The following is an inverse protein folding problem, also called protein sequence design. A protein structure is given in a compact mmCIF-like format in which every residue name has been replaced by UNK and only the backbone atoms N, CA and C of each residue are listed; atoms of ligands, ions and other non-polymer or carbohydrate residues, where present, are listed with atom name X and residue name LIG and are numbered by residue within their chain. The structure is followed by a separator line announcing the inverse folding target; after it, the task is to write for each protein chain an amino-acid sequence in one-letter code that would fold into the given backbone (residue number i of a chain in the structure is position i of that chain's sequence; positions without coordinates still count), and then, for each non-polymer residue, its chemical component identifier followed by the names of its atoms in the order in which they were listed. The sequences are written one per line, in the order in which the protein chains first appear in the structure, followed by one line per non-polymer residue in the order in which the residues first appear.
data_IF_840602677960
#
_entry.id   IF_840602677960
#
_cell.length_a   1.000
_cell.length_b   1.000
_cell.length_c   1.000
_cell.angle_alpha   90.00
_cell.angle_beta   90.00
_cell.angle_gamma   90.00
#
_symmetry.space_group_name_H-M   'P 1'
#
loop_
_entity.id
_entity.type
_entity.pdbx_description
1 polymer ?
#
# COMPACT_ATOMS: atom_id res chain seq x y z
N UNK A 1 7.21 -19.38 -4.90
CA UNK A 1 8.05 -17.80 -5.08
C UNK A 1 8.44 -18.09 -3.50
N UNK A 2 9.62 -17.54 -3.44
CA UNK A 2 9.89 -17.23 -2.09
C UNK A 2 9.39 -16.08 -1.40
N UNK A 3 8.10 -15.36 -0.53
CA UNK A 3 7.48 -15.45 0.16
C UNK A 3 8.35 -14.52 1.24
N UNK A 4 9.39 -13.25 1.04
CA UNK A 4 9.82 -12.17 1.82
C UNK A 4 8.44 -11.30 2.69
N UNK A 5 8.98 -11.82 3.65
CA UNK A 5 8.26 -10.77 4.70
C UNK A 5 8.95 -9.62 5.27
N UNK A 6 8.08 -8.37 5.48
CA UNK A 6 8.77 -7.15 6.01
C UNK A 6 8.79 -7.10 7.37
N UNK A 7 10.20 -7.74 7.91
CA UNK A 7 10.12 -8.04 9.49
C UNK A 7 10.77 -6.34 9.95
N UNK A 8 11.30 -5.80 9.00
CA UNK A 8 12.28 -4.35 9.42
C UNK A 8 12.22 -3.22 8.27
N UNK A 9 12.23 -1.90 8.78
CA UNK A 9 12.54 -1.32 8.01
C UNK A 9 13.46 -0.32 8.09
N UNK A 10 14.53 0.21 7.44
CA UNK A 10 15.79 1.06 7.82
C UNK A 10 15.33 2.54 7.37
N UNK A 11 14.85 3.57 7.75
CA UNK A 11 14.62 4.75 7.23
C UNK A 11 15.54 5.50 8.05
N UNK A 12 16.01 6.78 7.11
CA UNK A 12 16.92 7.75 6.88
C UNK A 12 16.04 9.05 7.65
N UNK A 13 17.27 9.51 8.76
CA UNK A 13 16.36 10.38 9.85
C UNK A 13 17.60 11.78 9.52
N UNK A 14 16.45 12.89 8.55
CA UNK A 14 17.53 14.39 8.75
C UNK A 14 18.23 14.76 9.40
N UNK A 15 17.01 14.35 10.63
CA UNK A 15 17.16 15.70 12.19
C UNK A 15 19.12 14.52 12.49
N UNK A 16 18.79 13.57 12.68
CA UNK A 16 20.00 12.78 13.17
C UNK A 16 21.48 12.59 12.58
N UNK A 17 21.17 12.18 10.79
CA UNK A 17 21.96 12.15 9.61
C UNK A 17 22.07 10.55 9.96
N UNK A 18 21.00 9.92 9.84
CA UNK A 18 21.30 8.47 9.91
C UNK A 18 20.18 7.67 9.32
N UNK A 19 20.35 6.66 9.51
CA UNK A 19 19.37 5.32 9.13
C UNK A 19 19.30 4.50 10.43
N UNK A 20 17.64 5.02 10.80
CA UNK A 20 17.12 3.67 12.04
C UNK A 20 16.85 2.53 11.80
N UNK A 21 17.21 1.59 12.05
CA UNK A 21 16.36 0.03 11.98
C UNK A 21 14.59 0.06 12.63
N UNK A 22 14.06 0.21 12.15
CA UNK A 22 12.51 -0.48 12.56
C UNK A 22 12.25 -1.50 12.58
N UNK A 23 11.70 -2.40 13.69
CA UNK A 23 10.92 -3.32 13.45
C UNK A 23 9.56 -3.12 13.29
N UNK A 24 9.14 -4.01 12.17
CA UNK A 24 7.83 -4.00 11.83
C UNK A 24 6.90 -4.17 13.04
N UNK A 25 5.76 -3.20 13.24
CA UNK A 25 4.75 -3.21 14.05
C UNK A 25 3.72 -3.49 13.30
N UNK A 26 3.82 -4.39 12.20
CA UNK A 26 2.25 -4.73 11.75
C UNK A 26 1.49 -5.93 12.02
N UNK A 27 2.09 -6.01 13.60
CA UNK A 27 0.71 -6.95 14.66
C UNK A 27 0.97 -7.91 13.67
N UNK A 28 0.12 -8.81 13.40
CA UNK A 28 -0.35 -10.46 12.91
C UNK A 28 -0.32 -10.44 11.44
N UNK A 29 -0.28 -9.30 10.99
CA UNK A 29 -0.66 -8.97 9.43
C UNK A 29 1.00 -9.96 8.72
N UNK A 30 0.59 -10.81 7.41
CA UNK A 30 1.61 -11.00 7.05
C UNK A 30 2.19 -9.60 5.49
N UNK A 31 2.92 -9.15 5.97
CA UNK A 31 3.18 -8.04 5.34
C UNK A 31 4.88 -8.80 4.31
N UNK A 32 3.84 -8.94 3.04
CA UNK A 32 4.68 -9.22 1.97
C UNK A 32 5.00 -8.19 0.69
N UNK A 33 6.08 -6.95 0.64
CA UNK A 33 6.06 -6.12 -0.29
C UNK A 33 6.08 -6.58 -1.96
N UNK A 34 5.23 -6.09 -2.97
CA UNK A 34 4.90 -6.90 -3.92
C UNK A 34 5.19 -5.83 -4.84
N UNK A 35 6.22 -4.75 -4.12
CA UNK A 35 6.65 -4.05 -5.63
C UNK A 35 6.18 -2.63 -6.01
N UNK A 36 5.42 -2.58 -5.62
CA UNK A 36 4.60 -0.73 -5.83
C UNK A 36 4.49 0.03 -4.37
N UNK A 37 5.07 0.89 -4.08
CA UNK A 37 5.15 2.37 -3.21
C UNK A 37 4.73 3.32 -3.58
N UNK A 38 4.84 4.58 -3.07
CA UNK A 38 4.27 5.81 -3.19
C UNK A 38 4.37 6.66 -1.79
N UNK A 39 4.62 7.53 -1.80
CA UNK A 39 4.49 8.55 -0.49
C UNK A 39 3.43 9.08 -0.73
N UNK A 40 2.61 9.87 0.53
CA UNK A 40 1.72 10.61 0.93
C UNK A 40 1.63 10.75 1.71
N UNK A 41 1.20 11.93 2.13
CA UNK A 41 0.78 12.70 3.98
C UNK A 41 1.54 12.26 4.77
N UNK A 42 3.14 11.97 4.51
CA UNK A 42 3.54 11.67 5.99
C UNK A 42 4.05 10.10 5.84
N UNK A 43 3.41 9.66 4.98
CA UNK A 43 3.69 7.54 5.43
C UNK A 43 3.91 7.21 3.56
N UNK A 44 5.03 6.07 3.87
CA UNK A 44 4.98 5.57 2.85
C UNK A 44 3.81 3.91 2.83
N UNK A 45 3.26 4.09 1.64
CA UNK A 45 2.40 3.23 1.14
C UNK A 45 3.22 1.84 0.03
N UNK A 46 2.51 1.29 0.63
CA UNK A 46 3.39 0.05 -0.55
C UNK A 46 1.86 -0.92 -0.37
N UNK A 47 1.90 -1.56 -1.81
CA UNK A 47 1.15 -2.69 -1.70
C UNK A 47 1.41 -4.02 -1.32
N UNK A 48 0.53 -4.92 -0.99
CA UNK A 48 0.81 -6.30 -0.44
C UNK A 48 -0.17 -7.45 -0.91
N UNK A 49 -0.23 -8.41 -0.61
CA UNK A 49 -1.54 -9.84 -0.78
C UNK A 49 -2.71 -9.44 -0.32
N UNK A 50 -3.78 -9.77 -1.19
CA UNK A 50 -5.21 -9.78 -0.47
C UNK A 50 -5.69 -8.70 -1.15
N UNK A 51 -5.17 -7.74 -2.08
CA UNK A 51 -6.33 -6.24 -2.16
C UNK A 51 -6.08 -5.64 -1.03
N UNK A 52 -4.77 -5.02 -0.33
CA UNK A 52 -4.18 -4.38 0.53
C UNK A 52 -3.14 -3.84 0.43
N UNK A 53 -3.08 -2.72 1.19
CA UNK A 53 -2.02 -1.11 1.49
C UNK A 53 -1.51 -1.39 3.12
N UNK A 54 -0.09 -1.49 3.09
CA UNK A 54 0.48 -1.04 4.56
C UNK A 54 0.84 -0.11 4.17
N UNK A 55 0.81 0.52 5.45
CA UNK A 55 1.35 2.45 5.23
C UNK A 55 2.10 2.52 6.47
N UNK A 56 3.44 3.02 6.41
CA UNK A 56 4.06 3.06 7.83
C UNK A 56 4.34 4.51 7.80
N UNK A 57 4.83 5.31 9.21
CA UNK A 57 5.58 6.69 8.97
C UNK A 57 7.02 6.93 8.71
N UNK A 58 7.17 8.28 8.94
CA UNK A 58 8.54 8.53 8.67
C UNK A 58 9.59 8.03 9.76
N UNK A 59 8.92 7.51 10.33
CA UNK A 59 9.26 7.33 12.48
C UNK A 59 9.41 6.18 12.42
N UNK A 60 8.64 5.38 11.53
CA UNK A 60 8.42 4.18 11.98
C UNK A 60 7.40 3.89 13.39
N UNK A 61 6.54 4.55 13.61
CA UNK A 61 5.88 4.52 14.75
C UNK A 61 4.10 3.97 14.40
N UNK A 62 4.03 4.27 13.62
CA UNK A 62 2.33 4.03 13.09
C UNK A 62 2.41 3.07 11.73
N UNK A 63 1.71 1.67 12.26
CA UNK A 63 1.69 0.45 11.16
C UNK A 63 0.20 0.64 11.04
N UNK A 64 -0.02 0.79 9.18
CA UNK A 64 -1.96 0.35 9.37
C UNK A 64 -1.92 -0.21 8.30
N UNK A 65 -2.90 -1.14 7.89
CA UNK A 65 -2.93 -2.39 6.38
C UNK A 65 -4.68 -1.60 6.24
N UNK A 66 -4.77 -1.25 5.05
CA UNK A 66 -6.03 -0.51 4.76
C UNK A 66 -5.92 -1.95 3.37
N UNK A 67 -7.65 -2.08 3.54
CA UNK A 67 -7.97 -3.11 2.54
C UNK A 67 -8.57 -2.36 1.25
N UNK A 68 -8.25 -2.39 0.32
CA UNK A 68 -9.42 -2.14 -1.34
C UNK A 68 -10.03 -3.48 -1.49
N UNK A 69 -11.43 -2.76 -1.61
CA UNK A 69 -12.34 -3.52 -2.45
C UNK A 69 -12.59 -4.06 -3.90
N UNK A 70 -12.53 -5.37 -4.27
CA UNK A 70 -12.88 -6.24 -3.35
C UNK A 70 -12.23 -6.86 -2.90
N UNK A 71 -12.41 -7.61 -1.31
CA UNK A 71 -11.57 -8.25 -0.87
C UNK A 71 -11.09 -9.97 -2.04
N UNK A 72 -9.92 -10.03 -2.02
CA UNK A 72 -9.63 -11.02 -2.78
C UNK A 72 -8.26 -11.84 -3.18
N UNK A 73 -8.35 -12.70 -3.23
CA UNK A 73 -6.71 -13.58 -3.25
C UNK A 73 -5.85 -12.94 -4.67
N UNK A 74 -6.62 -12.68 -5.67
CA UNK A 74 -5.46 -12.65 -6.61
C UNK A 74 -5.18 -11.08 -6.60
N UNK A 75 -4.07 -11.10 -6.22
CA UNK A 75 -2.86 -9.74 -6.13
C UNK A 75 -2.69 -9.42 -7.68
N UNK A 76 -3.41 -8.11 -8.12
CA UNK A 76 -2.74 -7.96 -9.32
C UNK A 76 -2.84 -5.96 -9.65
N UNK A 77 -2.27 -5.69 -8.61
CA UNK A 77 -2.25 -4.19 -8.24
C UNK A 77 -1.09 -3.55 -9.36
N UNK A 78 -1.54 -3.01 -10.14
CA UNK A 78 -0.95 -2.96 -11.81
C UNK A 78 0.00 -1.43 -10.88
N UNK A 79 -0.83 -0.92 -10.26
CA UNK A 79 -0.20 0.47 -9.93
C UNK A 79 -0.67 1.06 -8.45
N UNK A 80 -0.18 1.34 -7.31
CA UNK A 80 -0.38 1.99 -6.43
C UNK A 80 0.65 3.49 -6.42
N UNK A 81 -0.12 4.40 -6.27
CA UNK A 81 0.33 6.12 -6.91
C UNK A 81 -0.52 7.10 -6.03
N UNK A 82 0.30 8.02 -6.03
CA UNK A 82 -0.72 9.26 -5.60
C UNK A 82 -0.41 10.64 -6.52
N UNK A 83 -2.04 11.15 -6.21
CA UNK A 83 -2.26 12.63 -6.96
C UNK A 83 -3.30 13.10 -5.97
N UNK A 84 -3.21 14.73 -6.12
CA UNK A 84 -3.98 15.23 -5.12
C UNK A 84 -4.34 14.96 -3.98
N UNK A 85 -3.78 14.66 -3.27
CA UNK A 85 -3.93 14.50 -2.14
C UNK A 85 -4.65 12.77 -1.62
N UNK A 86 -5.09 12.56 -2.82
CA UNK A 86 -5.47 11.00 -2.32
C UNK A 86 -4.61 10.16 -3.27
N UNK A 87 -4.65 8.46 -2.48
CA UNK A 87 -4.19 7.40 -3.07
C UNK A 87 -5.22 6.70 -3.99
N UNK A 88 -4.17 6.61 -4.82
CA UNK A 88 -5.16 5.72 -6.29
C UNK A 88 -3.96 4.23 -5.93
N UNK A 89 -5.53 3.01 -5.79
CA UNK A 89 -5.03 1.75 -6.36
C UNK A 89 -5.28 1.29 -7.83
N UNK A 90 -4.83 0.48 -8.87
CA UNK A 90 -5.25 0.06 -9.83
C UNK A 90 -5.30 -1.34 -10.28
N UNK A 91 -5.97 -1.94 -10.54
CA UNK A 91 -6.18 -3.51 -10.05
C UNK A 91 -6.21 -4.05 -11.84
N UNK A 92 -5.55 -4.85 -12.40
CA UNK A 92 -5.86 -5.46 -13.58
C UNK A 92 -6.50 -6.62 -13.56
N UNK A 93 -7.88 -7.16 -13.84
CA UNK A 93 -8.68 -7.90 -14.11
C UNK A 93 -8.32 -8.74 -14.96
N UNK A 94 -7.45 -10.25 -15.20
CA UNK A 94 -7.87 -10.60 -16.05
C UNK A 94 -8.24 -12.23 -15.68
N UNK A 95 -9.25 -12.38 -16.59
CA UNK A 95 -9.54 -12.18 -18.31
C UNK A 95 -10.06 -11.25 -19.12
N UNK A 96 -10.73 -10.41 -18.59
CA UNK A 96 -11.35 -9.48 -19.07
C UNK A 96 -10.83 -8.41 -19.51
N UNK A 97 -9.60 -8.21 -19.08
CA UNK A 97 -8.31 -7.18 -19.21
C UNK A 97 -9.33 -5.64 -18.95
N UNK A 98 -10.11 -6.13 -17.98
CA UNK A 98 -10.48 -4.55 -17.16
C UNK A 98 -9.39 -3.81 -16.22
N UNK A 99 -9.24 -2.96 -16.20
CA UNK A 99 -8.70 -2.23 -14.98
C UNK A 99 -9.48 -0.93 -14.47
N UNK A 100 -9.55 -1.76 -13.05
CA UNK A 100 -10.33 -1.03 -12.00
C UNK A 100 -9.70 -0.05 -11.26
N UNK A 101 -10.39 0.98 -10.84
CA UNK A 101 -9.28 1.98 -9.94
C UNK A 101 -10.44 2.70 -8.95
N UNK A 102 -9.15 2.14 -7.56
CA UNK A 102 -10.01 2.67 -6.55
C UNK A 102 -9.27 3.53 -5.62
N UNK A 103 -9.89 4.86 -5.01
CA UNK A 103 -9.53 5.83 -4.66
C UNK A 103 -9.63 6.04 -2.75
N UNK A 104 -8.50 5.74 -2.30
CA UNK A 104 -8.43 6.71 -0.42
C UNK A 104 -8.57 8.47 -0.56
N UNK A 105 -9.95 8.33 -0.31
CA UNK A 105 -9.63 9.94 0.04
C UNK A 105 -9.38 10.67 0.87
N UNK A 106 -9.88 9.57 2.19
CA UNK A 106 -9.55 10.27 3.49
C UNK A 106 -8.69 9.14 4.44
N UNK A 107 -7.50 9.52 4.54
CA UNK A 107 -6.69 7.91 4.90
C UNK A 107 -6.90 8.22 7.00
N UNK A 108 -8.25 9.16 7.53
CA UNK A 108 -8.36 8.45 8.14
C UNK A 108 -9.78 7.17 8.83
N UNK A 109 -10.65 7.38 7.51
CA UNK A 109 -11.66 6.29 7.43
C UNK A 109 -10.86 5.03 7.23
N UNK A 110 -9.16 4.96 6.45
CA UNK A 110 -9.20 3.56 5.81
C UNK A 110 -10.18 3.24 4.82
N UNK A 111 -11.07 3.76 4.04
CA UNK A 111 -11.88 3.33 2.80
C UNK A 111 -11.80 3.44 1.89
N UNK A 112 -11.57 2.90 1.62
CA UNK A 112 -10.98 2.88 -0.64
C UNK A 112 -12.48 2.64 -1.19
N UNK A 113 -12.66 3.50 -2.17
CA UNK A 113 -14.12 4.01 -2.94
C UNK A 113 -13.56 3.82 -4.51
N UNK A 114 -14.52 2.57 -4.85
CA UNK A 114 -14.19 2.02 -6.25
C UNK A 114 -14.56 3.46 -7.13
N UNK A 115 -14.19 4.16 -7.93
CA UNK A 115 -14.25 5.24 -8.54
C UNK A 115 -14.42 4.77 -10.06
N UNK A 116 -13.89 3.94 -10.77
CA UNK A 116 -14.89 3.78 -12.71
C UNK A 116 -13.36 2.05 -13.03
N UNK A 117 -14.43 1.12 -13.46
CA UNK A 117 -13.43 0.69 -14.83
C UNK A 117 -12.99 1.38 -16.15
N UNK A 118 -12.02 0.93 -16.27
CA UNK A 118 -11.89 1.18 -17.85
C UNK A 118 -11.40 0.08 -18.58
N UNK A 119 -12.24 -0.17 -19.99
CA UNK A 119 -12.29 -1.33 -20.56
C UNK A 119 -11.27 -0.66 -22.15
N UNK A 120 -10.72 -1.50 -22.69
CA UNK A 120 -9.98 -1.13 -24.15
C UNK A 120 -11.19 -0.60 -24.91
#
# INVERSE_FOLDING_TARGET
MYEYEVQAMEIYSSETNKWILKESSWGTWWVLFMGRMTYLNGLLHFNIPYNAVASVDTNGESWRVTHVPPRGDDNRCVLLGASQGHLFYMDANDPCAELSIYVLEDQSSEQWTFQRTIRP
#
